data_IF_021788092920
#
_entry.id   IF_021788092920
#
_cell.length_a   1.000
_cell.length_b   1.000
_cell.length_c   1.000
_cell.angle_alpha   90.00
_cell.angle_beta   90.00
_cell.angle_gamma   90.00
#
_symmetry.space_group_name_H-M   'P 1'
#
loop_
_entity.id
_entity.type
_entity.pdbx_description
1 polymer ?
#
# COMPACT_ATOMS: atom_id res chain seq x y z
N UNK A 1 -32.37 10.40 1.38
CA UNK A 1 -31.63 10.39 2.73
C UNK A 1 -29.75 10.22 2.45
N UNK A 2 -29.73 11.02 3.51
CA UNK A 2 -28.32 10.78 3.52
C UNK A 2 -27.78 10.11 4.34
N UNK A 3 -26.74 9.51 3.51
CA UNK A 3 -26.40 8.37 3.89
C UNK A 3 -24.71 8.74 4.95
N UNK A 4 -24.26 8.20 5.69
CA UNK A 4 -23.59 8.52 6.75
C UNK A 4 -22.60 8.05 6.02
N UNK A 5 -21.56 9.03 5.32
CA UNK A 5 -19.99 8.39 5.18
C UNK A 5 -19.26 7.68 6.36
N UNK A 6 -18.81 6.44 6.66
CA UNK A 6 -18.28 6.02 7.81
C UNK A 6 -16.79 6.49 7.19
N UNK A 7 -15.71 7.06 7.00
CA UNK A 7 -14.05 7.03 6.71
C UNK A 7 -13.79 6.13 7.64
N UNK A 8 -13.11 4.65 7.48
CA UNK A 8 -12.16 4.34 8.52
C UNK A 8 -10.67 4.28 7.91
N UNK A 9 -9.91 4.97 8.24
CA UNK A 9 -8.69 4.75 7.95
C UNK A 9 -7.82 4.27 8.76
N UNK A 10 -7.66 2.71 8.64
CA UNK A 10 -6.44 2.15 9.42
C UNK A 10 -5.24 2.28 9.03
N UNK A 11 -4.15 3.08 9.54
CA UNK A 11 -2.96 2.67 9.60
C UNK A 11 -2.51 1.55 10.51
N UNK A 12 -1.93 0.64 9.56
CA UNK A 12 -1.94 -1.19 10.34
C UNK A 12 -0.20 -1.03 10.28
N UNK A 13 0.88 -0.63 11.05
CA UNK A 13 1.95 -0.50 11.10
C UNK A 13 2.35 -1.99 11.67
N UNK A 14 3.02 -3.18 10.47
CA UNK A 14 3.06 -3.86 10.71
C UNK A 14 4.60 -4.11 11.16
N UNK A 15 5.57 -4.10 12.01
CA UNK A 15 6.78 -5.14 12.30
C UNK A 15 6.86 -6.51 12.31
N UNK A 16 7.57 -7.39 11.49
CA UNK A 16 7.44 -8.28 11.28
C UNK A 16 9.00 -8.56 11.41
N UNK A 17 9.68 -8.27 12.86
CA UNK A 17 11.14 -8.60 12.52
C UNK A 17 11.44 -10.15 13.40
N UNK A 18 11.87 -10.70 12.29
CA UNK A 18 12.02 -11.96 12.25
C UNK A 18 13.84 -11.92 12.79
N UNK A 19 14.65 -12.03 13.97
CA UNK A 19 15.31 -11.48 14.78
C UNK A 19 16.30 -12.94 15.21
N UNK A 20 16.92 -13.90 14.45
CA UNK A 20 17.89 -14.77 14.96
C UNK A 20 19.16 -13.75 14.91
N UNK A 21 19.62 -14.06 15.91
CA UNK A 21 20.87 -14.39 16.64
C UNK A 21 21.84 -12.50 16.68
N UNK A 22 22.88 -12.66 17.56
CA UNK A 22 23.85 -11.62 18.84
C UNK A 22 24.58 -11.07 17.50
N UNK A 23 24.60 -10.10 18.22
CA UNK A 23 25.37 -8.82 17.22
C UNK A 23 26.76 -8.43 17.42
N UNK A 24 27.88 -7.59 16.73
CA UNK A 24 28.88 -6.92 17.17
C UNK A 24 29.20 -5.73 16.09
N UNK A 25 29.34 -4.77 16.25
CA UNK A 25 28.72 -3.47 15.36
C UNK A 25 29.99 -2.98 14.14
N UNK A 26 29.87 -2.52 13.18
CA UNK A 26 30.56 -1.40 12.24
C UNK A 26 29.97 -0.72 11.59
N UNK A 27 30.47 0.95 11.47
CA UNK A 27 29.30 1.71 10.53
C UNK A 27 29.23 1.38 9.12
N UNK A 28 27.93 1.37 8.43
CA UNK A 28 27.82 1.86 7.34
C UNK A 28 27.07 1.66 7.19
N UNK A 29 25.65 2.58 6.39
CA UNK A 29 24.49 3.44 6.43
C UNK A 29 23.74 2.10 5.41
N UNK A 30 22.56 1.78 5.67
CA UNK A 30 21.91 0.36 5.49
C UNK A 30 21.51 0.40 3.85
N UNK A 31 22.24 -0.60 2.93
CA UNK A 31 21.88 -0.36 1.21
C UNK A 31 20.61 -0.76 1.72
N UNK A 32 19.73 -0.50 0.25
CA UNK A 32 18.11 -0.73 0.53
C UNK A 32 18.59 -2.01 -1.05
N UNK A 33 17.85 -2.92 -0.53
CA UNK A 33 18.13 -4.48 -1.86
C UNK A 33 16.99 -4.42 -2.39
N UNK A 34 15.26 -4.03 -2.00
CA UNK A 34 14.48 -4.08 -2.26
C UNK A 34 13.58 -3.42 -2.19
N UNK A 35 12.79 -3.16 -3.22
CA UNK A 35 11.31 -2.48 -2.80
C UNK A 35 10.36 -3.01 -2.87
N UNK A 36 8.98 -2.79 -2.78
CA UNK A 36 7.78 -3.15 -3.46
C UNK A 36 6.64 -2.17 -3.13
N UNK A 37 6.03 -2.15 -3.82
CA UNK A 37 4.40 -1.23 -3.49
C UNK A 37 3.48 -2.50 -4.09
N UNK A 38 2.14 -2.55 -3.41
CA UNK A 38 0.80 -3.35 -3.96
C UNK A 38 -0.02 -2.69 -3.90
N UNK A 39 -1.18 -2.39 -5.22
CA UNK A 39 -2.30 -2.20 -4.52
C UNK A 39 -3.54 -2.80 -4.64
N UNK A 40 -4.24 -3.36 -4.10
CA UNK A 40 -5.49 -4.36 -3.97
C UNK A 40 -6.74 -3.69 -3.86
N UNK A 41 -7.43 -3.91 -4.74
CA UNK A 41 -8.64 -2.96 -4.83
C UNK A 41 -9.69 -4.52 -4.86
N UNK A 42 -10.39 -4.30 -3.66
CA UNK A 42 -11.65 -5.14 -3.83
C UNK A 42 -12.66 -4.50 -4.33
N UNK A 43 -13.55 -4.76 -5.33
CA UNK A 43 -14.90 -4.29 -6.05
C UNK A 43 -15.94 -5.07 -5.43
N UNK A 44 -16.72 -4.39 -5.41
CA UNK A 44 -18.51 -5.31 -4.94
C UNK A 44 -19.55 -3.93 -5.70
N UNK A 45 -20.35 -5.32 -6.19
CA UNK A 45 -21.62 -4.22 -6.98
C UNK A 45 -22.80 -5.16 -6.41
N UNK A 46 -23.63 -4.92 -5.83
CA UNK A 46 -24.44 -5.79 -5.32
C UNK A 46 -24.08 -7.27 -5.02
N UNK A 47 -23.99 -8.24 -5.47
CA UNK A 47 -23.48 -9.38 -5.73
C UNK A 47 -22.20 -9.68 -5.91
N UNK A 48 -22.33 -9.11 -6.85
CA UNK A 48 -20.43 -9.49 -7.95
C UNK A 48 -19.34 -8.99 -7.45
N UNK A 49 -18.46 -9.38 -7.24
CA UNK A 49 -17.40 -9.00 -6.56
C UNK A 49 -16.28 -9.32 -6.97
N UNK A 50 -14.93 -8.49 -6.98
CA UNK A 50 -13.90 -8.91 -8.03
C UNK A 50 -12.36 -8.04 -7.71
N UNK A 51 -11.37 -8.88 -7.36
CA UNK A 51 -10.39 -8.26 -7.00
C UNK A 51 -9.30 -8.32 -8.01
N UNK A 52 -8.27 -7.65 -7.61
CA UNK A 52 -7.48 -6.64 -8.59
C UNK A 52 -6.26 -6.38 -8.16
N UNK A 53 -5.61 -6.28 -8.40
CA UNK A 53 -4.12 -6.38 -7.65
C UNK A 53 -2.67 -5.52 -8.78
N UNK A 54 -2.38 -4.42 -8.50
CA UNK A 54 -1.48 -3.80 -9.24
C UNK A 54 -0.43 -4.11 -8.30
N UNK A 55 0.94 -4.57 -9.10
CA UNK A 55 2.00 -4.70 -8.52
C UNK A 55 3.29 -3.42 -8.84
N UNK A 56 4.34 -2.86 -7.88
CA UNK A 56 4.72 -2.25 -8.31
C UNK A 56 6.06 -2.31 -8.49
N UNK A 57 7.38 -2.85 -8.39
CA UNK A 57 9.08 -3.05 -8.26
C UNK A 57 9.57 -2.29 -8.09
N UNK A 58 9.27 -1.01 -7.63
CA UNK A 58 9.53 0.02 -7.08
C UNK A 58 9.29 0.97 -6.65
N UNK A 59 9.05 2.16 -5.56
CA UNK A 59 8.81 3.09 -4.73
C UNK A 59 8.71 4.31 -5.67
N UNK A 60 9.65 4.04 -6.41
CA UNK A 60 9.60 5.09 -7.85
C UNK A 60 8.66 5.11 -8.60
N UNK A 61 8.03 4.02 -9.48
CA UNK A 61 7.38 3.50 -10.06
C UNK A 61 5.78 3.97 -9.32
N UNK A 62 5.41 3.26 -7.94
CA UNK A 62 4.46 3.74 -7.37
C UNK A 62 4.38 5.31 -7.19
N UNK A 63 5.17 6.06 -6.90
CA UNK A 63 4.95 7.06 -6.68
C UNK A 63 4.65 7.80 -8.06
N UNK A 64 4.83 7.45 -9.25
CA UNK A 64 4.75 8.33 -10.70
C UNK A 64 3.22 7.74 -11.27
N UNK A 65 2.48 6.50 -10.67
CA UNK A 65 1.30 5.87 -10.31
C UNK A 65 0.46 7.07 -10.86
N UNK A 66 -0.89 6.92 -11.87
CA UNK A 66 -1.58 7.69 -11.95
C UNK A 66 -3.13 7.01 -11.45
N UNK A 67 -3.34 7.20 -10.34
CA UNK A 67 -5.56 5.97 -9.82
C UNK A 67 -5.96 6.22 -11.54
N UNK A 68 -5.91 7.70 -12.09
CA UNK A 68 -6.73 7.51 -13.17
C UNK A 68 -6.52 6.41 -14.16
N UNK A 69 -5.66 5.61 -14.08
CA UNK A 69 -5.48 4.45 -14.87
C UNK A 69 -6.13 3.60 -14.31
N UNK A 70 -6.81 3.18 -13.02
CA UNK A 70 -7.64 1.74 -12.59
C UNK A 70 -8.68 2.09 -13.67
N UNK A 71 -9.99 2.60 -14.24
CA UNK A 71 -10.81 1.97 -14.58
C UNK A 71 -10.10 1.35 -16.24
N UNK A 72 -9.22 2.15 -16.53
CA UNK A 72 -8.58 1.57 -17.83
C UNK A 72 -8.02 -0.14 -17.83
N UNK A 73 -7.73 -0.53 -16.78
CA UNK A 73 -6.83 -1.91 -16.57
C UNK A 73 -7.93 -2.45 -15.71
N UNK A 74 -8.95 -2.38 -15.28
CA UNK A 74 -9.77 -2.82 -14.44
C UNK A 74 -10.95 -3.38 -15.04
N UNK A 75 -11.37 -2.05 -15.94
CA UNK A 75 -12.57 -2.20 -16.68
C UNK A 75 -13.45 -1.66 -15.26
N UNK A 76 -13.62 -0.89 -14.46
CA UNK A 76 -14.50 -1.02 -13.33
C UNK A 76 -15.01 0.66 -13.74
N UNK A 77 -16.48 0.82 -13.32
CA UNK A 77 -16.74 2.49 -13.73
C UNK A 77 -16.38 3.25 -12.45
N UNK A 78 -15.60 3.71 -11.88
CA UNK A 78 -15.08 4.85 -10.95
C UNK A 78 -15.79 5.95 -11.01
N UNK A 79 -17.59 6.00 -11.39
CA UNK A 79 -18.13 7.04 -11.46
C UNK A 79 -19.58 6.56 -11.04
N UNK A 80 -19.93 5.47 -10.47
CA UNK A 80 -20.76 4.92 -9.88
C UNK A 80 -21.10 4.91 -8.84
N UNK A 81 -22.13 5.42 -7.98
CA UNK A 81 -22.26 5.42 -6.53
C UNK A 81 -23.17 4.03 -6.52
N UNK A 82 -23.30 2.85 -7.13
CA UNK A 82 -24.01 2.11 -6.80
C UNK A 82 -23.13 0.56 -6.16
N UNK A 83 -21.51 0.78 -6.67
CA UNK A 83 -20.75 0.07 -5.96
C UNK A 83 -19.94 0.50 -4.72
N UNK A 84 -19.27 -0.74 -4.17
CA UNK A 84 -18.50 0.00 -2.85
C UNK A 84 -16.79 -0.63 -3.64
N UNK A 85 -15.95 -0.11 -3.04
CA UNK A 85 -14.47 -0.41 -3.39
C UNK A 85 -13.72 -0.23 -1.86
N UNK A 86 -13.39 -0.93 -1.86
CA UNK A 86 -11.87 -1.01 -0.74
C UNK A 86 -11.11 -1.38 -1.03
N UNK A 87 -9.84 -0.48 -1.03
CA UNK A 87 -8.42 -0.59 -1.28
C UNK A 87 -7.56 -0.32 -0.27
N UNK A 88 -6.65 -1.69 -0.69
CA UNK A 88 -5.70 -1.40 0.42
C UNK A 88 -4.21 -1.40 -0.19
N UNK A 89 -3.10 -0.53 -0.14
CA UNK A 89 -2.21 -0.32 -0.19
C UNK A 89 -1.22 -0.92 0.31
N UNK A 90 -0.06 -1.47 0.54
CA UNK A 90 0.87 -1.58 0.91
C UNK A 90 2.33 -1.30 0.34
N UNK A 91 3.33 -0.56 0.68
CA UNK A 91 4.89 -0.57 0.67
C UNK A 91 5.63 -1.26 1.62
N UNK A 92 6.59 -2.17 0.61
CA UNK A 92 7.89 -2.66 1.88
C UNK A 92 9.22 -2.45 1.48
N UNK A 93 9.83 -1.46 2.28
CA UNK A 93 11.34 -1.88 2.00
C UNK A 93 12.38 -2.46 2.39
N UNK A 94 12.75 -3.27 1.45
CA UNK A 94 14.05 -4.37 2.61
C UNK A 94 15.25 -3.70 2.75
N UNK A 95 16.34 -3.45 3.59
CA UNK A 95 17.44 -3.04 3.47
C UNK A 95 18.29 -4.35 4.01
N UNK A 96 19.49 -3.62 3.18
CA UNK A 96 20.19 -4.62 4.49
C UNK A 96 20.45 -4.19 5.73
N UNK A 97 21.34 -4.83 6.83
CA UNK A 97 21.26 -4.90 8.06
C UNK A 97 22.98 -4.45 8.04
N UNK A 98 22.72 -2.75 8.35
CA UNK A 98 23.95 -2.60 8.58
C UNK A 98 25.25 -3.06 9.15
N UNK A 99 26.53 -2.87 9.52
CA UNK A 99 27.19 -3.86 10.08
C UNK A 99 27.14 -4.41 11.68
N UNK A 100 27.02 -5.49 11.73
CA UNK A 100 26.59 -6.25 13.35
C UNK A 100 25.72 -7.36 13.49
N UNK A 101 24.94 -7.29 12.62
CA UNK A 101 24.18 -8.12 11.83
C UNK A 101 24.87 -9.48 11.07
N UNK A 102 24.90 -11.04 11.13
CA UNK A 102 25.40 -11.46 10.29
C UNK A 102 24.19 -11.51 9.08
N UNK A 103 24.03 -10.50 7.74
CA UNK A 103 23.84 -10.61 6.47
C UNK A 103 22.22 -10.97 6.67
N UNK A 104 21.93 -9.82 7.50
CA UNK A 104 19.86 -9.57 7.62
C UNK A 104 19.75 -8.80 6.94
N UNK A 105 18.52 -9.77 5.99
CA UNK A 105 17.41 -8.34 5.53
C UNK A 105 16.80 -8.27 6.23
N UNK A 106 15.98 -6.95 6.62
CA UNK A 106 15.44 -6.52 7.16
C UNK A 106 14.04 -5.31 6.71
N UNK A 107 12.70 -6.62 6.45
CA UNK A 107 11.47 -5.80 5.69
C UNK A 107 11.01 -4.74 6.39
N UNK A 108 10.34 -4.13 6.07
CA UNK A 108 9.68 -2.79 6.65
C UNK A 108 8.49 -2.60 5.88
N UNK A 109 7.21 -2.84 6.52
CA UNK A 109 6.13 -2.85 5.28
C UNK A 109 5.04 -2.09 6.06
N UNK A 110 4.50 -1.16 4.95
CA UNK A 110 3.16 0.02 5.74
C UNK A 110 2.50 -0.49 5.14
N UNK A 111 0.95 -0.66 5.80
CA UNK A 111 -0.32 -0.46 5.21
C UNK A 111 -1.39 0.06 4.97
N UNK A 112 -2.16 0.72 4.50
CA UNK A 112 -3.20 1.41 4.97
C UNK A 112 -4.45 1.04 3.77
N UNK A 113 -5.58 0.94 4.89
CA UNK A 113 -6.98 0.92 3.70
C UNK A 113 -8.27 1.79 3.56
N UNK A 114 -8.39 1.64 2.53
CA UNK A 114 -9.60 3.19 2.22
C UNK A 114 -10.81 2.24 1.85
N UNK A 115 -12.31 2.32 2.13
CA UNK A 115 -12.98 2.22 1.41
C UNK A 115 -14.14 3.09 1.39
N UNK A 116 -14.73 3.24 0.09
CA UNK A 116 -15.73 3.91 -0.32
C UNK A 116 -16.87 3.44 -1.38
N UNK A 117 -17.61 4.54 -1.88
CA UNK A 117 -18.64 4.32 -3.65
C UNK A 117 -17.69 4.05 -4.24
N UNK A 118 -17.52 4.24 -5.57
CA UNK A 118 -16.58 4.00 -6.25
C UNK A 118 -16.66 5.23 -6.97
N UNK A 119 -17.69 6.36 -7.01
CA UNK A 119 -17.35 7.73 -6.98
C UNK A 119 -16.37 8.50 -6.41
N UNK A 120 -16.31 7.89 -5.26
CA UNK A 120 -15.08 8.89 -3.97
C UNK A 120 -13.91 7.98 -3.70
N UNK A 121 -14.05 6.87 -4.46
CA UNK A 121 -12.64 6.36 -4.23
C UNK A 121 -11.59 6.48 -4.79
N UNK A 122 -11.16 7.19 -5.71
CA UNK A 122 -10.59 8.12 -6.28
C UNK A 122 -9.77 8.84 -5.04
N UNK A 123 -10.68 9.73 -5.14
CA UNK A 123 -10.46 10.52 -3.98
C UNK A 123 -9.73 10.62 -3.16
N UNK A 124 -10.18 9.16 -1.77
CA UNK A 124 -9.61 8.24 -0.87
C UNK A 124 -8.42 8.05 -0.86
N UNK A 125 -8.51 7.20 -2.44
CA UNK A 125 -7.08 6.65 -3.09
C UNK A 125 -5.72 7.61 -3.33
N UNK A 126 -6.05 8.37 -3.36
CA UNK A 126 -4.86 9.86 -3.56
C UNK A 126 -4.58 9.80 -2.39
N UNK A 127 -5.38 10.47 -1.28
CA UNK A 127 -4.92 10.96 0.15
C UNK A 127 -4.21 9.59 0.89
N UNK A 128 -4.84 8.41 0.43
CA UNK A 128 -4.55 7.54 1.13
C UNK A 128 -2.47 7.32 0.69
N UNK A 129 -2.68 7.32 -0.20
CA UNK A 129 -1.23 6.89 -1.24
C UNK A 129 -0.16 8.25 -0.67
N UNK A 130 -0.72 9.70 -0.64
CA UNK A 130 -0.28 10.77 -0.12
C UNK A 130 0.34 10.56 1.13
N UNK A 131 -0.42 9.97 1.97
CA UNK A 131 -0.01 9.66 3.71
C UNK A 131 0.89 8.47 3.71
N UNK A 132 0.85 7.56 3.06
CA UNK A 132 1.43 6.35 3.08
C UNK A 132 2.79 6.74 2.38
N UNK A 133 2.64 7.32 1.52
CA UNK A 133 4.15 8.29 1.04
C UNK A 133 5.28 9.35 2.09
N UNK A 134 4.15 9.90 2.85
CA UNK A 134 5.14 10.42 3.97
C UNK A 134 5.26 9.77 5.01
N UNK A 135 4.72 8.83 5.04
CA UNK A 135 5.23 7.47 6.23
C UNK A 135 6.37 6.99 6.15
N UNK A 136 6.72 6.54 4.71
CA UNK A 136 8.12 5.98 4.05
C UNK A 136 9.54 6.77 3.75
N UNK A 137 9.29 8.42 4.04
CA UNK A 137 10.71 9.18 4.36
C UNK A 137 11.16 8.94 5.17
#
# INVERSE_FOLDING_TARGET
MKKLLLILTILLIGYNASANSIIKSTTGDPEILKEKAIIELNYKDGIYKEDYLINFETIQSFKNYDIIQIPEITGIDLNSDDCEMSVTITVSVTVSGGVGVVGGEVTTSVSTTVTASCSEIKAELKKAKETLLDAIK
#
